data_IF_292070710464
#
_entry.id   IF_292070710464
#
_cell.length_a   1.000
_cell.length_b   1.000
_cell.length_c   1.000
_cell.angle_alpha   90.00
_cell.angle_beta   90.00
_cell.angle_gamma   90.00
#
_symmetry.space_group_name_H-M   'P 1'
#
loop_
_entity.id
_entity.type
_entity.pdbx_description
1 polymer ?
#
# COMPACT_ATOMS: atom_id res chain seq x y z
N UNK A 1 23.16 -1.36 58.55
CA UNK A 1 21.33 -1.14 58.63
C UNK A 1 21.52 -1.58 56.57
N UNK A 2 20.85 -3.07 56.52
CA UNK A 2 20.98 -2.65 54.88
C UNK A 2 19.62 -2.97 54.47
N UNK A 3 19.59 -1.96 53.51
CA UNK A 3 17.86 -1.44 52.89
C UNK A 3 17.86 -3.42 52.03
N UNK A 4 16.74 -3.86 52.53
CA UNK A 4 15.73 -5.26 52.08
C UNK A 4 14.90 -4.34 51.36
N UNK A 5 15.13 -3.81 49.71
CA UNK A 5 13.53 -3.92 48.70
C UNK A 5 13.56 -4.71 48.43
N UNK A 6 12.87 -5.39 48.72
CA UNK A 6 12.48 -7.13 48.33
C UNK A 6 10.90 -6.85 47.50
N UNK A 7 11.17 -6.20 46.88
CA UNK A 7 9.61 -5.95 45.73
C UNK A 7 9.62 -7.23 45.47
N UNK A 8 8.77 -7.68 45.69
CA UNK A 8 8.36 -8.84 45.01
C UNK A 8 7.35 -9.33 43.84
N UNK A 9 7.94 -9.20 42.39
CA UNK A 9 7.09 -9.44 41.89
C UNK A 9 5.97 -10.06 41.50
N UNK A 10 4.40 -9.44 42.02
CA UNK A 10 3.26 -10.56 41.84
C UNK A 10 3.29 -10.49 40.13
N UNK A 11 3.77 -11.87 39.62
CA UNK A 11 3.41 -12.25 38.09
C UNK A 11 1.69 -12.26 38.49
N UNK A 12 1.11 -11.43 37.83
CA UNK A 12 -0.44 -11.73 37.10
C UNK A 12 0.03 -12.91 36.47
N UNK A 13 -0.83 -14.17 36.61
CA UNK A 13 -1.04 -15.30 35.52
C UNK A 13 -1.72 -14.58 34.66
N UNK A 14 -1.86 -14.73 33.31
CA UNK A 14 -2.69 -14.34 32.47
C UNK A 14 -3.84 -15.29 32.62
N UNK A 15 -5.19 -14.39 32.60
CA UNK A 15 -6.59 -14.78 32.70
C UNK A 15 -6.66 -16.08 32.24
N UNK A 16 -7.44 -16.89 32.54
CA UNK A 16 -8.12 -18.02 31.71
C UNK A 16 -9.42 -17.12 30.38
N UNK A 17 -9.99 -15.91 30.72
CA UNK A 17 -10.69 -15.15 30.20
C UNK A 17 -10.32 -14.24 28.56
N UNK A 18 -8.56 -13.95 29.30
CA UNK A 18 -8.17 -13.27 27.85
C UNK A 18 -7.83 -14.44 26.94
N UNK A 19 -7.11 -15.22 27.12
CA UNK A 19 -7.19 -16.70 26.21
C UNK A 19 -8.48 -16.94 25.73
N UNK A 20 -9.70 -17.32 26.40
CA UNK A 20 -10.74 -17.11 25.65
C UNK A 20 -10.78 -16.02 24.27
N UNK A 21 -10.79 -14.85 24.54
CA UNK A 21 -10.94 -13.72 24.01
C UNK A 21 -9.89 -13.84 22.50
N UNK A 22 -8.61 -13.98 23.03
CA UNK A 22 -7.75 -14.44 21.73
C UNK A 22 -8.07 -15.53 20.98
N UNK A 23 -8.85 -16.79 21.69
CA UNK A 23 -9.07 -18.18 20.74
C UNK A 23 -10.72 -17.36 19.84
N UNK A 24 -11.69 -16.92 20.50
CA UNK A 24 -12.44 -15.96 19.53
C UNK A 24 -11.91 -15.17 18.69
N UNK A 25 -11.19 -14.51 18.91
CA UNK A 25 -10.33 -13.41 17.70
C UNK A 25 -10.10 -13.77 16.55
N UNK A 26 -9.52 -14.94 17.22
CA UNK A 26 -8.87 -15.91 15.64
C UNK A 26 -9.99 -16.68 15.05
N UNK A 27 -10.75 -17.34 15.67
CA UNK A 27 -11.88 -18.26 15.70
C UNK A 27 -12.52 -17.34 14.39
N UNK A 28 -13.35 -15.91 14.66
CA UNK A 28 -14.45 -15.17 14.06
C UNK A 28 -13.83 -14.40 13.28
N UNK A 29 -12.53 -14.21 13.68
CA UNK A 29 -12.21 -13.23 12.51
C UNK A 29 -10.71 -13.52 11.66
N UNK A 30 -9.90 -15.00 12.19
CA UNK A 30 -8.70 -15.04 11.72
C UNK A 30 -7.70 -14.06 12.54
N UNK A 31 -6.66 -15.25 12.08
CA UNK A 31 -5.51 -14.64 12.77
C UNK A 31 -4.39 -13.28 11.91
N UNK A 32 -4.77 -13.01 10.74
CA UNK A 32 -4.24 -11.93 10.03
C UNK A 32 -5.21 -10.54 10.27
N UNK A 33 -6.45 -10.91 11.08
CA UNK A 33 -7.34 -9.72 11.02
C UNK A 33 -6.42 -8.79 12.26
N UNK A 34 -6.88 -7.23 11.66
CA UNK A 34 -6.80 -5.78 12.24
C UNK A 34 -7.31 -6.32 13.77
N UNK A 35 -8.19 -6.48 14.23
CA UNK A 35 -8.96 -7.44 15.15
C UNK A 35 -7.99 -7.81 16.30
N UNK A 36 -7.33 -9.41 15.30
CA UNK A 36 -6.70 -9.90 16.27
C UNK A 36 -5.45 -9.22 16.91
N UNK A 37 -4.54 -8.71 15.67
CA UNK A 37 -3.34 -7.99 15.86
C UNK A 37 -3.33 -7.08 16.98
N UNK A 38 -4.64 -5.81 17.28
CA UNK A 38 -4.67 -5.20 18.27
C UNK A 38 -4.88 -5.52 19.22
N UNK A 39 -5.76 -7.09 19.49
CA UNK A 39 -6.22 -7.38 20.99
C UNK A 39 -4.91 -8.03 21.18
N UNK A 40 -4.23 -8.47 20.52
CA UNK A 40 -2.85 -9.34 20.58
C UNK A 40 -1.66 -8.88 21.23
N UNK A 41 -1.82 -7.09 20.97
CA UNK A 41 -0.76 -6.22 21.24
C UNK A 41 -1.08 -5.62 22.54
N UNK A 42 -2.57 -5.30 22.75
CA UNK A 42 -3.38 -5.25 23.99
C UNK A 42 -2.72 -5.77 24.93
N UNK A 43 -2.99 -6.95 24.98
CA UNK A 43 -2.85 -8.21 25.75
C UNK A 43 -1.28 -8.22 26.19
N UNK A 44 -0.11 -8.28 25.42
CA UNK A 44 0.99 -8.28 25.69
C UNK A 44 1.52 -6.61 26.23
N UNK A 45 0.83 -5.88 26.05
CA UNK A 45 1.26 -4.90 26.77
C UNK A 45 0.82 -4.58 28.32
N UNK A 46 -0.37 -4.89 28.26
CA UNK A 46 -1.10 -5.23 29.82
C UNK A 46 -0.22 -6.47 30.49
N UNK A 47 -0.09 -7.50 30.12
CA UNK A 47 0.95 -8.53 31.12
C UNK A 47 2.13 -8.56 31.00
N UNK A 48 2.49 -8.64 31.96
CA UNK A 48 4.48 -9.44 32.19
C UNK A 48 4.21 -11.06 31.80
N UNK A 49 4.65 -11.56 30.73
CA UNK A 49 4.31 -12.39 30.35
C UNK A 49 6.32 -13.01 30.36
N UNK A 50 6.22 -14.60 30.81
CA UNK A 50 7.25 -15.28 30.74
C UNK A 50 7.78 -15.74 29.01
N UNK A 51 8.34 -16.33 29.12
CA UNK A 51 8.79 -17.11 28.02
C UNK A 51 8.15 -18.65 27.97
N UNK A 52 7.52 -19.10 29.30
CA UNK A 52 6.35 -20.35 29.34
C UNK A 52 5.30 -19.50 29.07
N UNK A 53 4.94 -18.64 29.06
CA UNK A 53 3.25 -17.78 29.30
C UNK A 53 3.40 -17.61 27.54
N UNK A 54 4.53 -17.36 26.88
CA UNK A 54 4.45 -16.98 25.29
C UNK A 54 4.45 -17.95 24.41
N UNK A 55 5.34 -19.24 24.94
CA UNK A 55 5.17 -20.93 24.30
C UNK A 55 3.86 -20.97 24.50
N UNK A 56 3.14 -21.33 25.98
CA UNK A 56 1.77 -22.07 26.03
C UNK A 56 0.96 -21.07 25.27
N UNK A 57 0.86 -19.58 25.41
CA UNK A 57 -0.31 -18.73 24.74
C UNK A 57 -0.57 -19.35 23.15
N UNK A 58 0.84 -19.48 22.29
CA UNK A 58 0.95 -20.08 20.79
C UNK A 58 0.79 -21.07 20.63
N UNK A 59 0.79 -22.49 21.39
CA UNK A 59 0.27 -23.00 21.27
C UNK A 59 -0.66 -23.44 21.35
N UNK A 60 -1.38 -22.23 22.22
CA UNK A 60 -3.15 -22.98 22.60
C UNK A 60 -3.80 -22.23 21.67
N UNK A 61 -3.39 -20.93 20.83
CA UNK A 61 -4.03 -19.95 19.64
C UNK A 61 -3.20 -20.69 18.47
N UNK A 62 -2.47 -21.23 17.88
CA UNK A 62 -2.10 -21.80 16.76
C UNK A 62 -2.20 -23.40 16.71
N UNK A 63 -2.44 -23.82 15.32
CA UNK A 63 -2.49 -24.63 14.93
C UNK A 63 -1.07 -25.79 14.68
N UNK A 64 -0.80 -26.75 15.12
CA UNK A 64 0.03 -27.52 15.17
C UNK A 64 1.50 -26.57 13.67
N UNK A 65 0.72 -26.87 12.84
CA UNK A 65 1.48 -25.92 11.41
C UNK A 65 2.16 -24.54 11.86
N UNK A 66 1.29 -23.78 12.32
CA UNK A 66 1.70 -22.24 12.60
C UNK A 66 2.38 -22.30 13.97
N UNK A 67 1.99 -22.90 15.03
CA UNK A 67 3.38 -23.07 15.74
C UNK A 67 4.76 -23.43 15.44
N UNK A 68 4.50 -24.45 14.59
CA UNK A 68 6.03 -24.50 14.29
C UNK A 68 6.16 -23.21 13.30
N UNK A 69 5.77 -22.88 12.58
CA UNK A 69 6.22 -21.43 11.77
C UNK A 69 6.67 -20.43 12.46
N UNK A 70 5.92 -20.26 13.91
CA UNK A 70 5.88 -19.53 14.60
C UNK A 70 7.29 -19.34 15.34
N UNK A 71 7.72 -20.72 15.52
CA UNK A 71 8.71 -21.08 16.51
C UNK A 71 9.79 -20.75 15.83
N UNK A 72 10.10 -21.35 14.40
CA UNK A 72 11.34 -21.11 13.64
C UNK A 72 11.21 -19.00 13.01
N UNK A 73 9.88 -18.43 13.29
CA UNK A 73 10.26 -17.07 13.01
C UNK A 73 10.60 -16.11 14.31
N UNK A 74 10.15 -16.90 15.09
CA UNK A 74 10.98 -16.46 16.43
C UNK A 74 12.50 -16.53 17.46
N UNK A 75 12.28 -18.03 16.76
CA UNK A 75 13.78 -18.20 17.16
C UNK A 75 14.86 -17.31 16.05
N UNK A 76 14.74 -17.21 15.02
CA UNK A 76 14.90 -16.04 13.74
C UNK A 76 15.42 -14.43 14.87
N UNK A 77 14.14 -14.28 15.25
CA UNK A 77 14.29 -12.76 16.13
C UNK A 77 15.03 -12.78 17.56
N UNK A 78 14.76 -14.09 18.40
CA UNK A 78 16.35 -14.36 19.29
C UNK A 78 17.28 -14.07 18.88
N UNK A 79 17.81 -14.44 18.00
CA UNK A 79 18.93 -14.46 16.94
C UNK A 79 19.85 -13.54 16.78
N UNK A 80 18.94 -12.41 16.31
CA UNK A 80 18.86 -10.84 15.92
C UNK A 80 19.12 -10.75 16.97
N UNK A 81 18.15 -10.59 18.41
CA UNK A 81 18.58 -9.93 19.42
C UNK A 81 19.84 -10.16 20.32
N UNK A 82 19.97 -11.68 20.34
CA UNK A 82 21.56 -12.02 20.54
C UNK A 82 22.84 -11.37 20.16
N UNK A 83 22.29 -10.72 18.87
CA UNK A 83 23.66 -10.17 18.20
C UNK A 83 23.69 -8.79 18.71
N UNK A 84 22.34 -8.16 19.15
CA UNK A 84 21.68 -6.84 19.20
C UNK A 84 22.69 -6.41 20.59
N UNK A 85 22.82 -7.51 21.45
CA UNK A 85 22.88 -7.43 22.86
C UNK A 85 24.84 -7.86 22.83
N UNK A 86 25.57 -8.07 21.48
CA UNK A 86 27.23 -8.60 21.78
C UNK A 86 27.80 -7.33 22.15
N UNK A 87 28.48 -7.58 22.98
CA UNK A 87 29.68 -6.55 23.26
C UNK A 87 28.84 -5.27 24.96
N UNK A 88 27.15 -5.87 24.97
CA UNK A 88 26.95 -5.34 26.28
C UNK A 88 27.12 -6.08 27.60
N UNK A 89 26.02 -5.43 28.52
CA UNK A 89 25.85 -7.06 29.57
C UNK A 89 25.05 -7.53 29.80
N UNK A 90 24.23 -8.17 28.55
CA UNK A 90 23.67 -9.28 28.09
C UNK A 90 24.29 -9.97 27.01
N UNK A 91 25.72 -9.46 26.73
CA UNK A 91 26.15 -10.14 25.74
C UNK A 91 26.31 -12.26 25.51
N UNK A 92 26.39 -12.03 26.89
CA UNK A 92 26.79 -13.59 27.25
C UNK A 92 25.31 -14.45 27.51
N UNK A 93 24.13 -14.10 26.88
CA UNK A 93 22.68 -14.38 26.88
C UNK A 93 23.09 -15.34 25.13
N UNK A 94 22.63 -16.50 25.39
CA UNK A 94 22.42 -17.43 24.30
C UNK A 94 20.73 -17.63 23.96
N UNK A 95 20.45 -17.77 22.77
CA UNK A 95 19.28 -18.06 21.92
C UNK A 95 18.31 -19.30 22.91
N UNK A 96 18.96 -20.14 23.21
CA UNK A 96 18.54 -21.21 23.98
C UNK A 96 18.14 -20.89 25.47
N UNK A 97 18.53 -19.84 26.30
CA UNK A 97 18.12 -19.09 27.22
C UNK A 97 17.28 -18.05 26.82
N UNK A 98 17.27 -17.23 25.91
CA UNK A 98 16.24 -16.20 25.14
C UNK A 98 14.95 -17.21 24.49
N UNK A 99 14.72 -18.14 24.23
CA UNK A 99 13.63 -19.50 23.85
C UNK A 99 13.34 -19.83 24.88
N UNK A 100 13.60 -19.69 26.56
CA UNK A 100 13.76 -20.59 27.21
C UNK A 100 13.50 -22.36 27.24
N UNK A 101 14.60 -22.73 26.58
CA UNK A 101 15.11 -24.14 26.58
C UNK A 101 15.15 -24.55 27.46
N UNK A 102 15.23 -26.16 27.76
CA UNK A 102 15.40 -26.78 29.10
C UNK A 102 17.05 -26.29 29.44
N UNK A 103 17.50 -26.08 30.78
CA UNK A 103 16.84 -26.47 32.18
C UNK A 103 15.86 -25.03 32.46
N UNK A 104 15.74 -24.10 31.49
CA UNK A 104 15.20 -22.84 31.71
C UNK A 104 13.95 -22.40 31.56
N UNK A 105 13.12 -23.68 31.64
CA UNK A 105 11.98 -24.27 30.90
C UNK A 105 10.86 -23.59 31.95
N UNK A 106 11.32 -23.62 33.21
CA UNK A 106 10.27 -23.50 34.59
C UNK A 106 9.54 -21.75 34.47
N UNK A 107 8.78 -21.52 34.91
CA UNK A 107 8.07 -20.00 34.83
C UNK A 107 8.16 -19.57 36.11
N UNK A 108 8.69 -20.07 37.19
CA UNK A 108 9.01 -19.50 38.49
C UNK A 108 10.61 -19.05 38.60
N UNK A 109 11.25 -19.62 37.48
CA UNK A 109 12.33 -19.03 37.72
C UNK A 109 12.79 -18.00 36.35
N UNK A 110 12.36 -18.37 34.91
CA UNK A 110 12.49 -17.09 34.18
C UNK A 110 11.78 -16.12 34.60
N UNK A 111 10.62 -15.27 35.51
CA UNK A 111 9.98 -14.15 35.91
C UNK A 111 11.34 -13.19 36.40
N UNK A 112 12.25 -14.20 37.33
CA UNK A 112 13.60 -13.61 37.89
C UNK A 112 14.85 -13.98 37.44
N UNK A 113 14.72 -14.69 36.01
CA UNK A 113 16.06 -14.42 35.24
C UNK A 113 16.67 -13.49 34.64
N UNK A 114 15.34 -12.83 34.20
CA UNK A 114 15.94 -11.82 33.02
C UNK A 114 15.73 -10.38 33.36
N UNK A 115 16.50 -9.39 32.94
CA UNK A 115 16.20 -7.95 33.10
C UNK A 115 14.78 -7.40 32.22
N UNK A 116 14.00 -6.57 32.92
CA UNK A 116 13.16 -6.03 32.36
C UNK A 116 13.03 -5.71 30.54
N UNK A 117 14.26 -4.69 30.10
CA UNK A 117 14.24 -4.69 28.79
C UNK A 117 14.51 -6.05 28.14
N UNK A 118 15.27 -6.95 28.73
CA UNK A 118 15.04 -8.38 27.82
C UNK A 118 14.02 -9.03 27.54
N UNK A 119 13.33 -9.19 28.90
CA UNK A 119 11.45 -9.67 28.73
C UNK A 119 10.96 -8.79 27.77
N UNK A 120 10.95 -7.44 27.60
CA UNK A 120 10.09 -6.79 27.10
C UNK A 120 10.30 -6.79 25.10
N UNK A 121 11.85 -7.33 24.95
CA UNK A 121 12.50 -7.65 23.79
C UNK A 121 11.90 -8.30 23.07
N UNK A 122 12.31 -9.94 23.95
CA UNK A 122 11.83 -11.25 23.76
C UNK A 122 10.05 -11.06 23.66
N UNK A 123 9.26 -10.41 24.08
CA UNK A 123 7.74 -10.55 24.61
C UNK A 123 7.42 -9.75 23.04
N UNK A 124 8.15 -8.76 22.28
CA UNK A 124 7.93 -7.90 20.87
C UNK A 124 8.22 -8.52 19.79
N UNK A 125 9.49 -9.60 20.09
CA UNK A 125 9.77 -11.01 18.89
C UNK A 125 8.71 -11.88 18.89
N UNK A 126 8.25 -12.16 20.13
CA UNK A 126 7.10 -13.59 19.93
C UNK A 126 5.91 -13.39 19.57
N UNK A 127 5.52 -11.68 19.80
CA UNK A 127 4.20 -10.53 19.21
C UNK A 127 4.57 -11.15 17.67
N UNK A 128 5.70 -10.32 17.16
CA UNK A 128 6.07 -9.98 15.92
C UNK A 128 5.84 -11.13 15.52
N UNK A 129 6.31 -12.16 15.74
CA UNK A 129 6.90 -13.85 14.83
C UNK A 129 5.00 -14.19 14.74
N UNK A 130 3.96 -14.17 15.64
CA UNK A 130 2.99 -14.41 15.94
C UNK A 130 2.14 -13.35 14.09
N UNK A 131 2.11 -12.45 14.24
CA UNK A 131 1.87 -11.58 13.40
C UNK A 131 2.02 -11.67 11.88
N UNK A 132 3.06 -12.14 11.78
CA UNK A 132 3.90 -12.18 10.24
C UNK A 132 3.75 -14.13 10.46
N UNK A 133 2.49 -14.78 10.96
CA UNK A 133 2.31 -15.90 10.34
C UNK A 133 0.98 -16.04 9.55
N UNK A 134 1.53 -17.01 7.87
CA UNK A 134 0.65 -16.91 7.08
C UNK A 134 -1.02 -17.09 7.20
N UNK A 135 -1.78 -16.70 6.71
CA UNK A 135 -2.91 -17.39 6.63
C UNK A 135 -2.82 -18.93 6.27
N UNK A 136 -3.74 -19.76 6.90
CA UNK A 136 -3.87 -21.10 6.24
C UNK A 136 -4.42 -21.19 4.96
N UNK A 137 -3.34 -21.67 3.70
CA UNK A 137 -3.81 -21.84 2.37
C UNK A 137 -3.03 -20.82 1.83
N UNK A 138 -2.35 -19.84 2.17
CA UNK A 138 -1.89 -18.75 1.53
C UNK A 138 -0.16 -18.93 1.46
N UNK A 139 0.34 -19.12 0.07
CA UNK A 139 1.86 -19.09 0.18
C UNK A 139 2.52 -17.74 0.34
N UNK A 140 3.34 -17.54 0.79
CA UNK A 140 4.41 -16.24 1.60
C UNK A 140 4.67 -15.92 -0.37
N UNK A 141 3.45 -15.03 -0.70
CA UNK A 141 4.17 -14.55 -2.07
C UNK A 141 4.63 -13.09 -1.84
N UNK A 142 5.71 -13.23 -2.49
CA UNK A 142 6.59 -12.00 -2.28
C UNK A 142 5.66 -10.66 -2.73
N UNK A 143 5.97 -9.32 -1.88
CA UNK A 143 4.94 -8.57 -2.67
C UNK A 143 5.37 -8.02 -3.30
N UNK A 144 6.56 -7.87 -3.97
CA UNK A 144 6.21 -7.56 -5.27
C UNK A 144 6.04 -8.18 -6.51
N UNK A 145 5.35 -9.45 -5.74
CA UNK A 145 4.33 -10.03 -7.09
C UNK A 145 3.01 -9.41 -7.16
N UNK A 146 2.79 -8.66 -6.31
CA UNK A 146 1.50 -8.26 -5.87
C UNK A 146 1.10 -7.09 -6.80
N UNK A 147 0.12 -6.89 -8.10
CA UNK A 147 0.10 -5.98 -8.98
C UNK A 147 -1.17 -5.91 -9.13
N UNK A 148 -1.94 -4.52 -9.50
CA UNK A 148 -3.14 -4.17 -9.36
C UNK A 148 -3.91 -5.00 -10.92
N UNK A 149 -5.23 -5.86 -10.39
CA UNK A 149 -5.67 -5.86 -11.51
C UNK A 149 -6.64 -4.69 -12.27
N UNK A 150 -6.86 -4.50 -13.58
CA UNK A 150 -7.70 -3.94 -14.36
C UNK A 150 -8.83 -3.16 -13.78
N UNK A 151 -9.39 -4.64 -13.35
CA UNK A 151 -10.81 -4.35 -12.39
C UNK A 151 -10.86 -3.90 -11.00
N UNK A 152 -9.67 -4.15 -10.61
CA UNK A 152 -9.09 -3.86 -8.41
C UNK A 152 -9.10 -2.17 -8.44
N UNK A 153 -9.85 -1.80 -7.33
CA UNK A 153 -9.68 -0.37 -7.00
C UNK A 153 -8.48 -0.03 -6.46
N UNK A 154 -8.07 1.02 -6.80
CA UNK A 154 -6.15 1.25 -6.04
C UNK A 154 -6.42 1.42 -4.78
N UNK A 155 -7.67 1.25 -3.71
CA UNK A 155 -7.34 1.13 -2.08
C UNK A 155 -7.33 -0.41 -2.22
N UNK A 156 -8.37 -1.40 -2.72
CA UNK A 156 -8.00 -2.63 -2.81
C UNK A 156 -6.39 -3.13 -2.91
N UNK A 157 -5.51 -2.70 -4.31
CA UNK A 157 -4.20 -2.80 -4.15
C UNK A 157 -3.83 -2.42 -3.24
N UNK A 158 -3.85 -1.47 -2.80
CA UNK A 158 -3.25 -0.66 -1.40
C UNK A 158 -3.10 -1.27 -0.08
N UNK A 159 -4.51 -1.93 -0.34
CA UNK A 159 -4.84 -2.68 1.30
C UNK A 159 -3.47 -3.94 1.02
N UNK A 160 -3.89 -4.91 -0.41
CA UNK A 160 -3.50 -6.29 -0.44
C UNK A 160 -1.49 -5.97 -0.40
N UNK A 161 -1.05 -5.02 -0.94
CA UNK A 161 0.24 -4.36 -1.02
C UNK A 161 0.74 -4.09 0.53
N UNK A 162 -0.06 -3.53 1.29
CA UNK A 162 0.07 -3.11 2.49
C UNK A 162 0.49 -4.44 3.62
N UNK A 163 -0.76 -4.98 3.24
CA UNK A 163 -0.80 -6.57 4.15
C UNK A 163 0.79 -7.46 3.58
N UNK A 164 1.04 -7.68 2.31
CA UNK A 164 1.88 -8.16 2.00
C UNK A 164 3.50 -8.01 2.54
N UNK A 165 3.51 -6.44 2.81
CA UNK A 165 4.78 -5.92 3.17
C UNK A 165 5.11 -6.20 4.51
N UNK A 166 3.65 -5.62 5.66
CA UNK A 166 3.82 -6.20 6.80
C UNK A 166 3.90 -7.63 7.31
N UNK A 167 3.84 -8.21 6.50
CA UNK A 167 4.00 -10.16 6.32
C UNK A 167 5.56 -10.35 6.54
N UNK A 168 6.37 -9.20 5.52
CA UNK A 168 7.83 -9.43 4.79
C UNK A 168 8.76 -8.53 5.70
N UNK A 169 8.45 -7.71 6.12
CA UNK A 169 8.78 -6.10 6.78
C UNK A 169 9.20 -7.06 8.23
N UNK A 170 10.91 -6.56 8.43
CA UNK A 170 10.84 -6.99 9.60
C UNK A 170 11.15 -5.00 10.43
N UNK A 171 10.50 -4.29 10.46
CA UNK A 171 10.08 -3.20 11.30
C UNK A 171 11.41 -2.50 11.05
N UNK A 172 11.34 -1.68 9.51
CA UNK A 172 12.17 0.10 9.86
C UNK A 172 10.74 0.64 9.45
N UNK A 173 9.56 1.06 10.16
CA UNK A 173 8.65 1.80 9.99
C UNK A 173 8.27 2.36 8.82
N UNK A 174 7.11 2.14 8.04
CA UNK A 174 6.72 3.12 6.91
C UNK A 174 6.99 2.96 5.72
N UNK A 175 8.46 3.22 5.55
CA UNK A 175 9.64 3.23 4.51
C UNK A 175 9.52 2.34 3.50
N UNK A 176 9.36 0.91 3.61
CA UNK A 176 9.39 -0.07 2.99
C UNK A 176 7.90 -0.12 2.37
N UNK A 177 6.70 0.60 2.46
CA UNK A 177 5.15 0.48 1.49
C UNK A 177 5.54 1.79 0.63
N UNK A 178 6.25 2.89 1.13
CA UNK A 178 6.25 3.58 0.04
C UNK A 178 6.79 3.20 -0.95
N UNK A 179 8.55 3.09 -0.68
CA UNK A 179 9.12 2.14 -2.04
C UNK A 179 8.08 1.57 -2.78
N UNK A 180 7.81 0.41 -2.27
CA UNK A 180 7.20 -0.21 -2.65
C UNK A 180 6.19 -0.04 -3.90
N UNK A 181 5.03 1.00 -3.20
CA UNK A 181 4.40 1.45 -4.12
C UNK A 181 4.41 2.34 -5.20
N UNK A 182 5.69 3.46 -5.07
CA UNK A 182 6.65 4.24 -6.00
C UNK A 182 6.77 3.03 -7.55
N UNK A 183 7.19 2.00 -6.91
CA UNK A 183 7.14 0.98 -8.06
C UNK A 183 6.12 0.25 -9.18
N UNK A 184 5.35 0.06 -7.79
CA UNK A 184 4.02 -0.75 -8.66
C UNK A 184 2.81 0.39 -9.73
N UNK A 185 2.58 1.08 -9.61
CA UNK A 185 1.62 2.11 -9.49
C UNK A 185 1.70 1.78 -11.37
N UNK A 186 1.22 0.59 -11.86
CA UNK A 186 0.61 0.69 -13.62
C UNK A 186 -0.40 1.74 -13.62
N UNK A 187 -0.80 2.48 -13.15
CA UNK A 187 -1.13 3.85 -13.31
C UNK A 187 -0.52 4.80 -13.87
N UNK A 188 0.89 4.73 -14.75
CA UNK A 188 1.53 5.60 -15.35
C UNK A 188 1.10 5.58 -16.69
N UNK A 189 0.49 4.53 -17.63
CA UNK A 189 -0.17 4.71 -18.74
C UNK A 189 -1.69 4.94 -18.50
N UNK A 190 -2.23 4.88 -17.57
CA UNK A 190 -3.56 6.11 -17.93
C UNK A 190 -3.83 7.52 -17.10
N UNK A 191 -2.59 7.78 -16.57
CA UNK A 191 -2.19 8.97 -15.91
C UNK A 191 -0.89 9.60 -16.72
N UNK A 192 -1.87 10.06 -17.83
CA UNK A 192 -0.17 11.03 -18.59
C UNK A 192 -0.12 12.43 -17.96
N UNK A 193 -0.77 12.20 -16.79
CA UNK A 193 -0.16 14.12 -16.24
C UNK A 193 0.76 14.07 -14.63
N UNK A 194 0.62 12.98 -14.29
CA UNK A 194 1.43 12.66 -12.96
C UNK A 194 3.31 12.54 -12.81
N UNK A 195 4.00 13.34 -13.29
CA UNK A 195 4.97 13.28 -13.12
C UNK A 195 5.79 13.53 -11.61
N UNK A 196 5.30 12.66 -10.58
CA UNK A 196 5.84 12.59 -9.34
C UNK A 196 5.76 11.25 -8.63
N UNK A 197 7.16 10.83 -8.43
CA UNK A 197 7.51 9.81 -7.95
C UNK A 197 7.82 10.23 -6.25
N UNK A 198 7.76 11.08 -6.07
CA UNK A 198 7.66 11.86 -4.41
C UNK A 198 5.69 12.07 -3.95
N UNK A 199 4.92 11.77 -4.56
CA UNK A 199 3.86 12.02 -3.60
C UNK A 199 3.15 10.67 -3.15
N UNK A 200 2.75 10.97 -1.54
CA UNK A 200 2.39 10.09 -1.06
C UNK A 200 1.73 9.06 -1.17
N UNK A 201 1.09 7.96 -0.33
CA UNK A 201 -0.08 7.29 -0.63
C UNK A 201 -1.16 7.85 -0.75
N UNK A 202 -1.37 8.52 0.20
CA UNK A 202 -2.73 9.26 0.40
C UNK A 202 -3.03 10.23 -0.68
N UNK A 203 -1.94 10.68 -1.29
CA UNK A 203 -2.11 11.46 -2.36
C UNK A 203 -2.61 10.86 -3.37
N UNK A 204 -2.03 9.80 -3.64
CA UNK A 204 -2.16 8.70 -4.89
C UNK A 204 -2.95 8.07 -4.36
N UNK A 205 -3.81 7.77 -3.65
CA UNK A 205 -5.61 7.14 -3.36
C UNK A 205 -5.95 8.00 -3.50
N UNK A 206 -6.03 9.80 -3.39
CA UNK A 206 -6.98 10.28 -3.49
C UNK A 206 -7.27 11.13 -5.20
N UNK A 207 -5.35 10.96 -5.92
CA UNK A 207 -5.77 11.04 -7.21
C UNK A 207 -6.60 9.58 -8.14
N UNK A 208 -5.98 8.95 -7.43
CA UNK A 208 -6.67 7.36 -8.36
C UNK A 208 -8.09 7.01 -7.56
N UNK A 209 -9.16 7.83 -6.71
CA UNK A 209 -10.06 7.89 -6.39
C UNK A 209 -11.63 8.77 -7.78
N UNK A 210 -10.70 9.40 -8.22
CA UNK A 210 -10.94 10.59 -9.53
C UNK A 210 -10.91 9.41 -10.31
N UNK A 211 -10.35 8.54 -10.55
CA UNK A 211 -9.77 7.90 -12.10
C UNK A 211 -11.08 6.57 -12.45
N UNK A 212 -11.57 7.12 -13.14
CA UNK A 212 -12.80 6.16 -13.77
C UNK A 212 -14.01 6.81 -13.15
N UNK A 213 -14.30 7.33 -12.44
CA UNK A 213 -15.46 8.57 -12.26
C UNK A 213 -16.50 8.71 -13.54
N UNK A 214 -17.52 9.41 -13.52
CA UNK A 214 -18.13 9.24 -14.52
C UNK A 214 -17.58 10.86 -15.13
N UNK A 215 -17.52 11.79 -14.25
CA UNK A 215 -16.85 12.71 -14.43
C UNK A 215 -15.52 13.13 -15.27
N UNK A 216 -14.57 12.27 -14.91
CA UNK A 216 -13.36 11.71 -15.24
C UNK A 216 -13.31 11.23 -16.32
N UNK A 217 -14.59 10.51 -16.95
CA UNK A 217 -14.53 9.79 -18.15
C UNK A 217 -15.19 11.04 -19.16
N UNK A 218 -16.38 11.61 -18.86
CA UNK A 218 -16.75 12.91 -19.39
C UNK A 218 -15.38 14.19 -19.85
N UNK A 219 -14.56 14.25 -19.02
CA UNK A 219 -13.20 14.94 -18.72
C UNK A 219 -12.64 14.64 -20.35
N UNK A 220 -12.13 13.41 -19.95
CA UNK A 220 -11.25 12.65 -21.35
C UNK A 220 -12.42 12.68 -22.49
N UNK A 221 -13.60 12.60 -22.48
CA UNK A 221 -14.17 12.55 -23.71
C UNK A 221 -14.37 13.94 -23.96
N UNK A 222 -14.35 14.91 -23.44
CA UNK A 222 -14.26 16.28 -23.75
C UNK A 222 -13.23 16.76 -23.88
N UNK A 223 -12.18 16.28 -23.72
CA UNK A 223 -10.77 16.62 -24.43
C UNK A 223 -10.57 16.07 -25.68
N UNK A 224 -10.95 14.69 -25.81
CA UNK A 224 -10.83 14.14 -27.15
C UNK A 224 -11.23 14.94 -28.18
N UNK A 225 -12.28 15.22 -28.11
CA UNK A 225 -13.96 16.06 -28.68
C UNK A 225 -12.86 17.45 -29.43
N UNK A 226 -12.41 18.45 -28.28
CA UNK A 226 -11.57 19.81 -28.04
C UNK A 226 -10.39 19.53 -28.70
N UNK A 227 -9.70 18.23 -29.06
CA UNK A 227 -8.05 17.74 -29.63
C UNK A 227 -8.91 17.55 -31.03
N UNK A 228 -10.13 16.51 -31.24
CA UNK A 228 -10.74 16.05 -32.80
C UNK A 228 -11.01 17.39 -33.43
N UNK A 229 -11.57 18.33 -32.89
CA UNK A 229 -11.91 19.90 -33.35
C UNK A 229 -11.36 20.76 -33.42
N UNK A 230 -9.86 20.99 -33.07
CA UNK A 230 -8.60 21.68 -33.25
C UNK A 230 -8.18 21.14 -34.43
N UNK A 231 -7.80 19.35 -34.37
CA UNK A 231 -7.29 19.37 -35.60
C UNK A 231 -7.83 19.09 -36.49
N UNK A 232 -9.35 19.24 -37.04
CA UNK A 232 -10.24 19.07 -37.98
C UNK A 232 -10.19 20.50 -38.09
N UNK A 233 -10.24 21.83 -37.32
CA UNK A 233 -10.04 23.50 -37.79
C UNK A 233 -8.30 23.47 -38.79
N UNK A 234 -7.67 23.22 -37.77
CA UNK A 234 -6.02 23.08 -38.34
C UNK A 234 -6.01 22.54 -39.83
N UNK A 235 -6.59 21.06 -40.22
CA UNK A 235 -6.78 21.17 -41.03
C UNK A 235 -7.57 22.05 -42.44
N UNK A 236 -8.52 22.21 -41.55
CA UNK A 236 -9.29 23.62 -42.37
C UNK A 236 -8.70 24.30 -43.05
N UNK A 237 -7.98 25.06 -42.37
CA UNK A 237 -7.37 26.29 -42.53
C UNK A 237 -6.28 25.79 -42.90
N UNK A 238 -5.88 24.42 -43.48
CA UNK A 238 -4.76 24.26 -44.07
C UNK A 238 -5.71 23.41 -45.77
N UNK A 239 -6.41 23.12 -46.08
CA UNK A 239 -7.21 23.38 -47.21
C UNK A 239 -7.37 24.32 -48.05
N UNK A 240 -6.96 24.01 -49.24
CA UNK A 240 -7.15 25.50 -50.16
C UNK A 240 -8.10 24.94 -51.01
N UNK A 241 -8.42 25.88 -51.53
CA UNK A 241 -10.01 26.47 -52.12
C UNK A 241 -9.74 25.38 -53.80
N UNK A 242 -10.86 24.79 -54.06
CA UNK A 242 -10.58 23.97 -55.14
C UNK A 242 -10.67 24.96 -56.41
N UNK A 243 -10.94 25.98 -56.58
CA UNK A 243 -11.06 26.73 -57.75
C UNK A 243 -9.79 27.44 -57.88
N UNK A 244 -9.07 28.15 -56.71
CA UNK A 244 -8.14 29.19 -56.86
C UNK A 244 -6.81 29.17 -55.79
N UNK A 245 -6.82 27.68 -54.92
CA UNK A 245 -5.46 27.31 -54.57
C UNK A 245 -5.69 28.00 -53.12
N UNK A 246 -6.09 29.07 -53.22
CA UNK A 246 -6.24 29.88 -51.81
C UNK A 246 -6.54 29.18 -50.54
N UNK A 247 -5.73 29.15 -49.43
CA UNK A 247 -6.32 28.38 -48.34
C UNK A 247 -7.27 29.37 -47.31
N UNK A 248 -7.81 28.73 -46.38
CA UNK A 248 -8.60 28.69 -45.34
C UNK A 248 -10.26 29.62 -45.66
N UNK A 249 -11.00 29.07 -46.70
CA UNK A 249 -12.38 29.18 -47.07
C UNK A 249 -13.07 28.32 -47.68
N UNK A 250 -14.16 28.69 -48.03
CA UNK A 250 -14.97 27.38 -48.98
C UNK A 250 -14.93 28.24 -50.17
N UNK A 251 -15.69 27.29 -51.13
CA UNK A 251 -15.22 27.38 -52.30
C UNK A 251 -16.55 28.72 -52.60
N UNK A 252 -17.51 28.80 -52.15
CA UNK A 252 -18.71 29.70 -51.68
C UNK A 252 -18.56 31.37 -51.29
N UNK A 253 -17.11 31.22 -50.54
CA UNK A 253 -16.44 32.73 -49.77
C UNK A 253 -15.19 32.85 -50.38
N UNK A 254 -14.88 32.46 -51.44
CA UNK A 254 -13.86 32.57 -52.47
C UNK A 254 -13.66 34.27 -52.55
N UNK A 255 -12.71 34.69 -52.01
CA UNK A 255 -12.87 36.65 -52.36
C UNK A 255 -12.35 36.80 -53.55
N UNK A 256 -11.49 35.76 -54.96
CA UNK A 256 -11.53 35.64 -56.10
C UNK A 256 -12.71 35.68 -57.07
N UNK A 257 -13.79 35.01 -56.35
CA UNK A 257 -15.07 34.97 -56.92
C UNK A 257 -15.49 35.92 -56.77
N UNK A 258 -15.75 36.92 -55.59
CA UNK A 258 -16.52 38.36 -55.35
C UNK A 258 -15.73 39.25 -55.92
N UNK A 259 -14.45 38.98 -55.88
CA UNK A 259 -14.09 39.78 -57.52
C UNK A 259 -14.79 40.04 -58.83
N UNK A 260 -14.15 38.60 -59.49
CA UNK A 260 -15.03 38.23 -60.67
C UNK A 260 -16.45 38.57 -60.90
N UNK A 261 -17.16 38.55 -59.69
CA UNK A 261 -19.10 38.92 -60.14
C UNK A 261 -18.55 40.32 -60.09
N UNK A 262 -17.59 41.13 -59.44
CA UNK A 262 -17.86 42.65 -59.67
C UNK A 262 -17.34 43.18 -61.10
N UNK A 263 -16.64 42.49 -61.78
CA UNK A 263 -15.77 42.63 -62.99
C UNK A 263 -17.13 42.33 -63.94
N UNK A 264 -18.16 41.19 -63.99
CA UNK A 264 -19.18 41.28 -64.60
C UNK A 264 -20.06 41.97 -64.63
N UNK A 265 -20.15 42.90 -63.63
CA UNK A 265 -21.58 43.34 -63.80
C UNK A 265 -21.20 44.66 -65.05
N UNK A 266 -20.13 45.10 -65.29
CA UNK A 266 -20.11 45.82 -66.52
C UNK A 266 -20.13 45.29 -67.46
N UNK A 267 -20.84 45.35 -68.40
CA UNK A 267 -21.44 45.47 -70.05
C UNK A 267 -20.31 46.02 -71.28
N UNK A 268 -19.12 45.28 -71.57
CA UNK A 268 -18.05 45.64 -72.40
C UNK A 268 -18.60 46.34 -73.67
N UNK A 269 -19.56 46.18 -74.01
CA UNK A 269 -20.60 47.10 -75.00
C UNK A 269 -20.89 48.42 -74.88
N UNK A 270 -21.13 48.82 -73.46
CA UNK A 270 -21.69 50.16 -73.11
C UNK A 270 -21.58 50.50 -71.51
N UNK A 271 -20.47 49.91 -71.10
CA UNK A 271 -19.84 50.02 -69.43
C UNK A 271 -20.69 50.55 -68.72
N UNK A 272 -22.39 49.87 -68.45
CA UNK A 272 -22.72 50.79 -67.25
C UNK A 272 -23.46 48.63 -66.66
N UNK A 273 -23.26 49.22 -65.68
CA UNK A 273 -23.65 48.27 -64.27
C UNK A 273 -25.15 47.54 -65.44
N UNK A 274 -25.43 46.39 -64.95
CA UNK A 274 -26.93 45.87 -65.37
C UNK A 274 -27.70 46.25 -66.81
N UNK A 275 -27.77 46.04 -68.04
CA UNK A 275 -28.23 46.47 -69.09
C UNK A 275 -29.63 44.65 -69.14
N UNK A 276 -30.16 44.80 -69.13
CA UNK A 276 -31.76 44.12 -69.44
C UNK A 276 -31.64 42.98 -69.50
N UNK A 277 -32.85 41.98 -69.07
CA UNK A 277 -33.63 41.95 -68.98
C UNK A 277 -34.61 41.48 -67.45
#
# INVERSE_FOLDING_TARGET
MQTQDGMHRMQTQLDHEVFKDLMKAIRDNGLGSPYFKQLLKGTFNIYDLTLFDLKSLASMVLTDSQFIIWEAKWRRALNELRDKYQGGANAGLTVAQLAGDPPLDNPAHQARLFPREVLTDIKNAARKAMVQIPPTGVTESSHTDIKQSPSESFTSFINRLTQAVDRQASDDGGETTFDSVSCFCECQSRMQTYHQCDASVAEMIEACSKLGTPQHVATILGDQVEKAVKDAFANFQQRQCYKFGKKGHFKKDCPELAEITSSLDVCPRCSIHACCA
#
